data_IF_378770766316
#
_entry.id   IF_378770766316
#
_cell.length_a   1.000
_cell.length_b   1.000
_cell.length_c   1.000
_cell.angle_alpha   90.00
_cell.angle_beta   90.00
_cell.angle_gamma   90.00
#
_symmetry.space_group_name_H-M   'P 1'
#
loop_
_entity.id
_entity.type
_entity.pdbx_description
1 polymer ?
#
# COMPACT_ATOMS: atom_id res chain seq x y z
N UNK A 1 -1.65 9.63 0.62
CA UNK A 1 -2.16 8.14 0.78
C UNK A 1 -2.39 7.90 1.59
N UNK A 2 -3.97 7.80 1.24
CA UNK A 2 -5.10 7.13 2.35
C UNK A 2 -4.73 5.34 3.03
N UNK A 3 -4.84 4.86 3.84
CA UNK A 3 -4.30 3.96 4.54
C UNK A 3 -5.82 3.01 5.10
N UNK A 4 -6.17 2.26 4.03
CA UNK A 4 -7.50 1.16 4.30
C UNK A 4 -6.98 0.07 4.67
N UNK A 5 -8.12 -0.37 5.64
CA UNK A 5 -7.90 -1.95 6.62
C UNK A 5 -9.00 -2.80 5.54
N UNK A 6 -8.15 -4.09 5.13
CA UNK A 6 -8.84 -5.05 4.61
C UNK A 6 -8.98 -5.93 5.61
N UNK A 7 -9.60 -6.87 4.78
CA UNK A 7 -9.97 -8.11 6.23
C UNK A 7 -10.35 -9.17 4.78
N UNK A 8 -9.84 -10.48 5.04
CA UNK A 8 -10.40 -11.53 4.23
C UNK A 8 -11.51 -11.54 4.88
N UNK A 9 -12.54 -12.08 3.88
CA UNK A 9 -13.95 -12.76 4.21
C UNK A 9 -13.59 -14.23 4.61
N UNK A 10 -14.86 -15.09 4.82
CA UNK A 10 -14.66 -16.71 5.10
C UNK A 10 -14.27 -17.16 4.34
N UNK A 11 -13.75 -17.57 3.15
CA UNK A 11 -13.75 -17.59 1.97
C UNK A 11 -11.93 -17.69 2.11
N UNK A 12 -10.99 -16.89 2.36
CA UNK A 12 -10.12 -16.01 2.48
C UNK A 12 -10.02 -14.77 1.10
N UNK A 13 -10.54 -14.27 0.70
CA UNK A 13 -10.87 -13.32 -0.57
C UNK A 13 -10.40 -12.15 0.10
N UNK A 14 -9.71 -11.30 -0.02
CA UNK A 14 -9.22 -10.09 0.30
C UNK A 14 -10.27 -8.89 -0.59
N UNK A 15 -10.96 -8.18 -0.47
CA UNK A 15 -12.32 -7.08 -1.64
C UNK A 15 -11.21 -5.44 -1.14
N UNK A 16 -11.40 -5.25 -2.57
CA UNK A 16 -11.14 -3.65 -2.75
C UNK A 16 -12.07 -3.00 -2.95
N UNK A 17 -12.25 -1.83 -2.09
CA UNK A 17 -12.91 -0.46 -1.84
C UNK A 17 -13.02 -0.05 -3.03
N UNK A 18 -14.56 0.34 -3.44
CA UNK A 18 -14.67 0.88 -4.60
C UNK A 18 -14.18 2.03 -5.29
N UNK A 19 -13.32 2.53 -4.48
CA UNK A 19 -12.59 3.97 -4.97
C UNK A 19 -11.13 3.07 -5.69
N UNK A 20 -10.45 2.12 -5.02
CA UNK A 20 -9.60 0.83 -5.14
C UNK A 20 -9.69 1.02 -6.37
N UNK A 21 -11.06 -0.21 -6.62
CA UNK A 21 -11.18 -0.52 -8.35
C UNK A 21 -11.56 0.05 -9.56
N UNK A 22 -11.55 1.41 -8.69
CA UNK A 22 -12.23 2.68 -10.21
C UNK A 22 -10.87 3.00 -10.51
N UNK A 23 -9.28 3.04 -9.68
CA UNK A 23 -8.74 3.77 -9.83
C UNK A 23 -7.16 2.84 -10.67
N UNK A 24 -7.35 1.35 -10.44
CA UNK A 24 -6.28 0.41 -10.60
C UNK A 24 -7.64 -0.35 -11.85
N UNK A 25 -8.60 -0.31 -12.01
CA UNK A 25 -9.04 -0.90 -12.81
C UNK A 25 -9.57 -2.46 -12.79
N UNK A 26 -10.05 -3.14 -13.90
CA UNK A 26 -10.61 -4.85 -13.61
C UNK A 26 -9.73 -5.86 -13.95
N UNK A 27 -8.31 -5.53 -14.42
CA UNK A 27 -7.74 -6.71 -14.28
C UNK A 27 -6.42 -5.89 -13.66
N UNK A 28 -5.82 -7.12 -12.79
CA UNK A 28 -4.60 -6.85 -11.98
C UNK A 28 -3.73 -7.71 -11.76
N UNK A 29 -2.46 -7.80 -11.89
CA UNK A 29 -1.73 -8.67 -11.26
C UNK A 29 -0.70 -8.08 -9.66
N UNK A 30 -0.31 -9.22 -9.40
CA UNK A 30 0.24 -9.39 -7.95
C UNK A 30 1.52 -9.60 -7.56
N UNK A 31 2.39 -8.68 -6.91
CA UNK A 31 3.93 -9.65 -7.02
C UNK A 31 3.69 -9.56 -5.63
N UNK A 32 4.41 -10.97 -4.46
CA UNK A 32 3.80 -10.83 -3.39
C UNK A 32 5.19 -11.59 -2.75
N UNK A 33 5.35 -11.29 -1.19
CA UNK A 33 6.76 -11.77 -0.49
C UNK A 33 5.75 -12.21 0.52
N UNK A 34 6.45 -12.94 1.66
CA UNK A 34 6.09 -13.04 2.78
C UNK A 34 5.56 -11.83 3.88
N UNK A 35 5.75 -10.18 3.67
CA UNK A 35 5.62 -9.12 4.87
C UNK A 35 4.69 -8.69 3.71
N UNK A 36 4.87 -8.39 2.51
CA UNK A 36 4.02 -7.33 1.34
C UNK A 36 3.60 -7.63 0.26
N UNK A 37 2.74 -7.11 -0.37
CA UNK A 37 2.16 -7.36 -1.88
C UNK A 37 1.89 -6.35 -2.55
N UNK A 38 2.49 -6.23 -3.97
CA UNK A 38 2.01 -5.12 -4.76
C UNK A 38 1.54 -5.33 -5.64
N UNK A 39 0.20 -4.51 -5.73
CA UNK A 39 -1.15 -4.82 -7.08
C UNK A 39 -0.70 -3.83 -8.01
N UNK A 40 -0.83 -3.92 -8.98
CA UNK A 40 -1.10 -2.67 -9.79
C UNK A 40 -1.87 -3.60 -11.29
N UNK A 41 -1.94 -2.35 -12.38
CA UNK A 41 -2.84 -3.27 -13.26
C UNK A 41 -1.70 -3.70 -14.17
N UNK A 42 -2.99 -4.89 -15.07
CA UNK A 42 -2.45 -5.88 -15.73
C UNK A 42 -1.98 -5.65 -16.65
N UNK A 43 -0.37 -5.77 -17.13
CA UNK A 43 0.39 -5.87 -18.49
C UNK A 43 1.14 -4.33 -17.81
N UNK A 44 0.76 -4.01 -16.60
CA UNK A 44 1.92 -2.63 -16.77
C UNK A 44 3.08 -3.12 -17.09
N UNK A 45 4.38 -2.29 -17.83
CA UNK A 45 5.97 -2.58 -17.58
C UNK A 45 6.05 -2.43 -15.90
N UNK A 46 7.27 -2.77 -15.61
CA UNK A 46 7.56 -3.15 -14.46
C UNK A 46 8.51 -1.99 -13.91
N UNK A 47 9.15 -1.40 -14.85
CA UNK A 47 9.57 0.00 -14.82
C UNK A 47 9.07 1.07 -14.05
N UNK A 48 7.85 1.54 -15.23
CA UNK A 48 6.61 2.14 -14.37
C UNK A 48 6.20 1.83 -13.52
N UNK A 49 5.92 0.74 -12.86
CA UNK A 49 5.84 0.18 -11.61
C UNK A 49 6.76 0.61 -10.66
N UNK A 50 8.06 -0.07 -10.92
CA UNK A 50 8.77 0.60 -9.85
C UNK A 50 8.77 2.05 -9.42
N UNK A 51 8.70 2.91 -10.71
CA UNK A 51 8.85 4.52 -10.44
C UNK A 51 7.32 4.70 -9.63
N UNK A 52 6.32 3.86 -9.75
CA UNK A 52 5.49 4.01 -8.70
C UNK A 52 5.77 4.15 -7.50
N UNK A 53 6.29 2.62 -7.31
CA UNK A 53 6.10 2.21 -5.47
C UNK A 53 7.29 3.40 -5.37
N UNK A 54 8.37 4.38 -5.61
CA UNK A 54 9.41 5.18 -5.34
C UNK A 54 8.58 5.95 -4.63
N UNK A 55 7.21 6.48 -4.79
CA UNK A 55 6.58 7.60 -4.39
C UNK A 55 6.10 6.98 -2.88
N UNK A 56 5.79 5.70 -3.53
CA UNK A 56 4.85 4.70 -2.14
C UNK A 56 5.98 4.14 -0.39
N UNK A 57 7.34 4.35 -1.18
CA UNK A 57 8.53 4.22 -0.11
C UNK A 57 8.98 5.60 0.20
N UNK A 58 8.23 6.59 -0.14
CA UNK A 58 8.73 7.69 0.25
C UNK A 58 7.52 8.19 1.20
N UNK A 59 6.54 8.23 0.69
CA UNK A 59 5.67 8.15 2.05
C UNK A 59 5.39 7.94 2.89
N UNK A 60 5.88 6.20 2.78
CA UNK A 60 6.54 5.21 4.06
C UNK A 60 7.79 5.63 5.17
N UNK A 61 8.22 6.46 4.08
CA UNK A 61 9.97 6.61 5.04
C UNK A 61 9.47 8.02 5.83
N UNK A 62 8.48 9.22 5.15
CA UNK A 62 7.78 9.94 5.76
C UNK A 62 6.91 9.64 7.09
N UNK A 63 5.87 8.72 6.83
CA UNK A 63 5.01 8.51 8.27
C UNK A 63 6.01 7.61 9.44
N UNK A 64 7.12 7.03 8.75
CA UNK A 64 8.01 6.56 10.38
C UNK A 64 8.62 7.40 10.73
N UNK A 65 9.40 8.89 10.00
CA UNK A 65 9.83 9.46 10.78
C UNK A 65 8.75 10.44 11.44
N UNK A 66 7.51 10.42 11.09
CA UNK A 66 6.59 11.33 12.21
C UNK A 66 6.02 10.63 13.17
N UNK A 67 6.20 9.05 13.20
CA UNK A 67 5.84 8.46 14.58
C UNK A 67 6.46 8.70 15.14
N UNK A 68 7.72 8.48 15.31
CA UNK A 68 9.18 8.17 16.01
C UNK A 68 9.37 9.94 16.66
N UNK A 69 9.17 10.94 16.03
CA UNK A 69 8.93 12.49 16.36
C UNK A 69 7.64 12.23 17.76
N UNK A 70 6.38 11.62 17.29
CA UNK A 70 5.70 11.34 18.19
C UNK A 70 5.73 11.00 19.81
N UNK A 71 6.49 9.97 18.89
CA UNK A 71 7.06 8.88 20.82
C UNK A 71 8.24 9.50 21.42
N UNK A 72 8.85 10.23 20.80
CA UNK A 72 9.86 11.17 21.52
C UNK A 72 8.83 12.27 22.30
N UNK A 73 7.74 12.90 21.75
CA UNK A 73 7.41 13.90 22.51
C UNK A 73 6.30 13.46 24.06
N UNK A 74 6.18 12.14 23.60
CA UNK A 74 5.14 11.82 24.56
C UNK A 74 6.04 11.15 25.74
N UNK A 75 7.50 10.72 25.46
CA UNK A 75 8.64 10.22 26.92
C UNK A 75 8.74 11.74 27.40
N UNK A 76 8.68 12.53 27.43
CA UNK A 76 9.05 13.85 27.55
C UNK A 76 7.66 14.35 28.89
N UNK A 77 6.92 13.90 28.93
CA UNK A 77 5.53 14.47 29.95
C UNK A 77 5.86 13.33 30.93
#
# INVERSE_FOLDING_TARGET
MVKFKVKANRAGHYYFPKEVRQELGEELELICNVKAAVIYQANTPLDVVLKSLENVQKDLKHRIETQKQTQSANEDV
#
